data_IF_116051907861
#
_entry.id   IF_116051907861
#
_cell.length_a   1.000
_cell.length_b   1.000
_cell.length_c   1.000
_cell.angle_alpha   90.00
_cell.angle_beta   90.00
_cell.angle_gamma   90.00
#
_symmetry.space_group_name_H-M   'P 1'
#
loop_
_entity.id
_entity.type
_entity.pdbx_description
1 polymer ?
#
# COMPACT_ATOMS: atom_id res chain seq x y z
N UNK A 1 83.25 34.50 -2.26
CA UNK A 1 81.77 34.19 -1.83
C UNK A 1 80.38 34.71 -2.63
N UNK A 2 79.75 33.71 -3.08
CA UNK A 2 78.56 34.32 -3.42
C UNK A 2 77.20 34.37 -3.06
N UNK A 3 76.79 35.48 -2.46
CA UNK A 3 75.33 35.03 -1.43
C UNK A 3 74.38 34.74 -2.32
N UNK A 4 73.66 33.68 -2.17
CA UNK A 4 72.43 33.52 -2.70
C UNK A 4 71.19 33.94 -1.69
N UNK A 5 70.23 34.60 -2.05
CA UNK A 5 69.12 35.12 -1.43
C UNK A 5 68.18 34.03 -0.71
N UNK A 6 67.97 33.96 0.28
CA UNK A 6 66.81 32.79 0.77
C UNK A 6 65.63 32.99 0.58
N UNK A 7 65.22 34.26 -0.13
CA UNK A 7 63.77 34.82 0.10
C UNK A 7 63.08 34.00 -1.20
N UNK A 8 63.79 33.36 -1.95
CA UNK A 8 63.03 32.61 -3.19
C UNK A 8 62.84 30.98 -2.87
N UNK A 9 63.00 30.39 -1.48
CA UNK A 9 62.53 29.00 -1.25
C UNK A 9 61.17 29.00 -0.45
N UNK A 10 61.18 29.81 0.48
CA UNK A 10 59.68 30.08 1.46
C UNK A 10 58.59 30.35 0.34
N UNK A 11 58.66 31.08 -1.07
CA UNK A 11 57.37 31.43 -1.18
C UNK A 11 56.84 30.29 -2.36
N UNK A 12 57.85 29.46 -2.66
CA UNK A 12 57.73 28.27 -3.99
C UNK A 12 57.09 26.71 -2.12
N UNK A 13 57.20 26.89 -1.08
CA UNK A 13 56.85 26.11 -0.02
C UNK A 13 55.30 27.09 0.41
N UNK A 14 54.89 27.83 0.58
CA UNK A 14 54.04 28.32 0.47
C UNK A 14 52.47 28.30 -0.58
N UNK A 15 52.97 28.46 -1.95
CA UNK A 15 51.99 27.95 -3.12
C UNK A 15 52.08 26.48 -3.03
N UNK A 16 53.04 25.79 -2.61
CA UNK A 16 52.77 24.16 -2.73
C UNK A 16 51.55 23.59 -1.31
N UNK A 17 51.73 24.16 -0.40
CA UNK A 17 51.03 24.48 0.81
C UNK A 17 49.39 24.28 0.61
N UNK A 18 49.12 25.74 0.21
CA UNK A 18 48.09 26.14 -0.37
C UNK A 18 47.24 25.67 -1.24
N UNK A 19 48.12 24.76 -2.64
CA UNK A 19 47.58 24.40 -3.40
C UNK A 19 47.26 22.31 -2.85
N UNK A 20 48.00 21.94 -1.99
CA UNK A 20 47.88 21.26 -1.23
C UNK A 20 46.43 21.21 -0.22
N UNK A 21 46.23 22.19 0.24
CA UNK A 21 44.81 22.45 0.73
C UNK A 21 43.74 22.60 0.02
N UNK A 22 43.94 23.31 -1.11
CA UNK A 22 42.82 23.38 -2.14
C UNK A 22 42.57 22.09 -2.70
N UNK A 23 43.34 21.10 -3.09
CA UNK A 23 43.43 19.57 -3.42
C UNK A 23 42.61 19.27 -2.14
N UNK A 24 42.97 19.03 -0.78
CA UNK A 24 42.20 18.60 0.68
C UNK A 24 40.98 19.08 0.17
N UNK A 25 40.43 20.29 0.25
CA UNK A 25 39.14 20.86 -0.02
C UNK A 25 38.40 20.24 -0.78
N UNK A 26 38.87 20.52 -2.06
CA UNK A 26 38.61 19.30 -3.11
C UNK A 26 38.01 18.03 -3.10
N UNK A 27 39.00 17.14 -2.38
CA UNK A 27 38.63 15.99 -1.80
C UNK A 27 37.58 15.24 -1.07
N UNK A 28 36.63 16.29 -0.44
CA UNK A 28 36.13 16.04 1.14
C UNK A 28 34.77 16.65 0.74
N UNK A 29 34.24 16.31 -0.50
CA UNK A 29 32.99 16.04 -0.27
C UNK A 29 32.49 15.21 -1.25
N UNK A 30 32.71 13.85 -1.16
CA UNK A 30 31.91 12.94 -1.99
C UNK A 30 30.49 12.64 -1.52
N UNK A 31 29.91 13.70 -2.13
CA UNK A 31 28.18 13.45 -1.89
C UNK A 31 27.87 12.57 -1.94
N UNK A 32 27.49 11.63 -0.95
CA UNK A 32 26.38 10.33 -1.54
C UNK A 32 25.68 10.43 -2.33
N UNK A 33 25.74 9.94 -3.37
CA UNK A 33 25.04 9.94 -4.50
C UNK A 33 23.79 9.30 -4.09
N UNK A 34 22.18 9.79 -4.07
CA UNK A 34 21.27 8.77 -3.55
C UNK A 34 20.80 8.24 -4.76
N UNK A 35 20.58 6.62 -4.58
CA UNK A 35 20.36 5.46 -5.19
C UNK A 35 19.17 5.45 -5.93
N UNK A 36 18.51 6.12 -5.59
CA UNK A 36 17.06 6.31 -6.93
C UNK A 36 17.42 6.95 -8.27
N UNK A 37 16.41 6.17 -8.75
CA UNK A 37 16.25 6.86 -10.68
C UNK A 37 15.55 8.23 -10.41
N UNK A 38 15.92 9.07 -11.48
CA UNK A 38 15.85 10.45 -11.44
C UNK A 38 14.18 10.51 -12.29
N UNK A 39 13.97 9.48 -12.78
CA UNK A 39 12.14 9.72 -13.29
C UNK A 39 11.31 8.33 -13.17
N UNK A 40 10.29 8.25 -13.32
CA UNK A 40 8.97 7.02 -13.53
C UNK A 40 8.50 7.14 -14.37
N UNK A 41 7.63 6.09 -14.90
CA UNK A 41 6.58 6.27 -15.79
C UNK A 41 5.19 6.97 -15.07
N UNK A 42 5.25 6.70 -13.28
CA UNK A 42 3.83 7.50 -12.60
C UNK A 42 4.97 8.57 -11.71
N UNK A 43 5.25 9.54 -12.77
CA UNK A 43 5.47 10.87 -11.86
C UNK A 43 5.07 11.48 -10.41
N UNK A 44 3.60 10.95 -10.20
CA UNK A 44 2.71 11.72 -9.48
C UNK A 44 1.61 10.80 -9.32
N UNK A 45 1.17 10.73 -7.72
CA UNK A 45 -0.17 9.57 -7.38
C UNK A 45 -1.37 10.19 -7.69
N UNK A 46 -1.61 11.85 -8.40
CA UNK A 46 -2.24 12.60 -8.42
C UNK A 46 -3.03 12.17 -9.92
N UNK A 47 -4.83 11.93 -10.15
CA UNK A 47 -5.20 11.76 -11.26
C UNK A 47 -5.13 9.98 -10.75
N UNK A 48 -4.38 9.32 -9.81
CA UNK A 48 -4.84 7.96 -10.31
C UNK A 48 -5.50 6.80 -8.80
N UNK A 49 -6.32 5.99 -9.38
CA UNK A 49 -6.89 4.91 -8.09
C UNK A 49 -5.62 3.76 -8.11
N UNK A 50 -5.17 3.96 -6.80
CA UNK A 50 -4.44 2.31 -6.68
C UNK A 50 -5.02 1.83 -5.19
N UNK A 51 -5.03 0.44 -5.26
CA UNK A 51 -5.15 -0.42 -3.95
C UNK A 51 -4.39 -0.84 -3.14
N UNK A 52 -4.33 -1.25 -1.86
CA UNK A 52 -3.36 -1.59 -1.21
C UNK A 52 -3.63 -3.56 -1.26
N UNK A 53 -2.74 -3.77 -1.51
CA UNK A 53 -2.43 -4.82 -1.92
C UNK A 53 -1.81 -5.93 -1.04
N UNK A 54 -2.00 -6.94 -0.29
CA UNK A 54 -1.82 -8.04 0.84
C UNK A 54 -0.45 -8.88 0.41
N UNK A 55 -0.85 -9.79 -0.16
CA UNK A 55 0.00 -10.40 -0.98
C UNK A 55 0.71 -11.81 0.34
N UNK A 56 -0.23 -11.94 1.12
CA UNK A 56 0.01 -12.49 2.31
C UNK A 56 -0.72 -14.33 2.35
N UNK A 57 -1.60 -14.58 1.14
CA UNK A 57 -2.12 -15.65 1.08
C UNK A 57 -1.01 -16.59 0.68
N UNK A 58 -0.93 -18.02 1.83
CA UNK A 58 0.09 -18.78 0.93
C UNK A 58 -0.94 -20.38 0.54
N UNK A 59 -0.46 -21.08 0.08
CA UNK A 59 -0.65 -22.64 -0.05
C UNK A 59 0.01 -23.96 0.39
N UNK A 60 0.03 -25.02 0.50
CA UNK A 60 0.92 -26.29 0.59
C UNK A 60 1.39 -26.20 -0.79
N UNK A 61 2.60 -26.36 -0.61
CA UNK A 61 3.55 -27.02 -2.05
C UNK A 61 3.80 -25.59 -2.89
N UNK A 62 3.40 -24.59 -2.57
CA UNK A 62 3.63 -22.75 -2.98
C UNK A 62 5.04 -22.49 -3.34
N UNK A 63 5.81 -23.21 -2.51
CA UNK A 63 7.25 -22.79 -1.94
C UNK A 63 7.53 -21.87 -1.34
N UNK A 64 6.21 -21.53 -0.64
CA UNK A 64 6.89 -20.40 0.29
C UNK A 64 7.05 -21.51 2.01
N UNK A 65 6.63 -22.51 1.98
CA UNK A 65 6.88 -23.32 3.54
C UNK A 65 6.05 -22.78 4.14
N UNK A 66 5.16 -22.10 4.05
CA UNK A 66 3.96 -21.12 5.26
C UNK A 66 2.68 -22.58 5.28
N UNK A 67 2.26 -23.16 4.61
CA UNK A 67 1.07 -23.93 4.37
C UNK A 67 -0.21 -22.66 4.14
N UNK A 68 -1.06 -23.19 4.46
CA UNK A 68 -2.35 -22.54 4.12
C UNK A 68 -2.31 -21.16 5.51
N UNK A 69 -1.46 -20.04 4.85
CA UNK A 69 -1.08 -19.11 5.59
C UNK A 69 -2.11 -18.25 4.93
N UNK A 70 -2.80 -17.31 6.56
CA UNK A 70 -3.95 -16.44 6.58
C UNK A 70 -5.33 -17.01 5.88
N UNK A 71 -5.23 -17.97 5.49
CA UNK A 71 -6.33 -18.77 5.07
C UNK A 71 -7.09 -19.76 6.54
N UNK A 72 -5.78 -19.95 7.92
CA UNK A 72 -6.31 -20.36 8.53
C UNK A 72 -6.53 -19.90 9.92
N UNK A 73 -7.90 -20.19 10.03
CA UNK A 73 -7.68 -20.12 11.93
C UNK A 73 -7.96 -21.28 13.09
N UNK A 74 -7.29 -20.78 13.87
CA UNK A 74 -6.81 -21.27 14.91
C UNK A 74 -5.59 -22.72 14.12
N UNK A 75 -4.72 -22.35 13.86
CA UNK A 75 -3.71 -23.11 12.93
C UNK A 75 -4.28 -24.30 11.73
N UNK A 76 -5.97 -24.43 11.56
CA UNK A 76 -6.67 -25.34 10.87
C UNK A 76 -7.16 -24.28 9.89
N UNK A 77 -7.01 -25.18 8.39
CA UNK A 77 -8.09 -24.92 7.36
C UNK A 77 -8.65 -25.97 6.71
N UNK A 78 -10.01 -25.88 7.16
CA UNK A 78 -11.16 -26.58 6.64
C UNK A 78 -12.37 -25.86 6.87
N UNK A 79 -14.02 -26.80 6.59
CA UNK A 79 -15.00 -26.60 6.84
C UNK A 79 -14.90 -25.78 8.37
N UNK A 80 -16.17 -24.91 8.53
CA UNK A 80 -16.13 -24.59 10.33
C UNK A 80 -14.48 -24.01 10.68
N UNK A 81 -13.48 -23.88 10.14
CA UNK A 81 -12.55 -23.26 10.43
C UNK A 81 -11.81 -22.76 9.73
N UNK A 82 -12.08 -21.38 9.20
CA UNK A 82 -10.92 -20.05 8.36
C UNK A 82 -11.00 -18.58 8.56
N UNK A 83 -10.36 -17.95 8.41
CA UNK A 83 -10.28 -16.51 8.44
C UNK A 83 -11.34 -15.99 7.45
N UNK A 84 -11.32 -16.63 6.24
CA UNK A 84 -11.47 -15.86 4.92
C UNK A 84 -13.19 -15.90 4.57
N UNK A 85 -14.13 -14.32 4.15
CA UNK A 85 -15.13 -14.40 4.19
C UNK A 85 -15.60 -14.02 2.87
N UNK A 86 -14.70 -13.96 2.27
CA UNK A 86 -14.81 -14.25 0.07
C UNK A 86 -14.12 -15.08 -0.19
N UNK A 87 -14.43 -15.87 -0.85
CA UNK A 87 -13.69 -16.74 -2.12
C UNK A 87 -13.10 -16.38 -2.98
N UNK A 88 -11.91 -16.45 -3.24
CA UNK A 88 -11.61 -16.29 -4.98
C UNK A 88 -11.89 -16.90 -5.85
N UNK A 89 -12.28 -16.09 -7.27
CA UNK A 89 -12.60 -16.79 -8.60
C UNK A 89 -11.23 -17.61 -9.11
N UNK A 90 -11.33 -18.86 -9.01
CA UNK A 90 -9.87 -19.38 -9.54
C UNK A 90 -9.81 -19.73 -10.75
N UNK A 91 -11.01 -19.02 -11.94
CA UNK A 91 -10.74 -19.84 -13.29
C UNK A 91 -9.86 -19.01 -14.23
N UNK A 92 -9.23 -17.94 -13.65
CA UNK A 92 -8.54 -17.58 -14.50
C UNK A 92 -6.87 -17.32 -14.04
N UNK A 93 -6.51 -18.36 -13.11
CA UNK A 93 -5.39 -18.47 -12.25
C UNK A 93 -4.59 -19.63 -12.95
N UNK A 94 -3.62 -19.37 -13.67
CA UNK A 94 -2.80 -21.21 -14.37
C UNK A 94 -2.40 -22.00 -13.28
N UNK A 95 -2.73 -21.69 -11.82
CA UNK A 95 -2.10 -22.59 -11.08
C UNK A 95 -2.64 -22.40 -9.39
N UNK A 96 -3.00 -23.44 -9.02
CA UNK A 96 -4.47 -23.50 -7.94
C UNK A 96 -4.19 -24.45 -7.07
N UNK A 97 -4.78 -24.37 -5.81
CA UNK A 97 -4.35 -25.46 -4.87
C UNK A 97 -5.67 -26.11 -4.16
N UNK A 98 -5.76 -27.26 -4.05
CA UNK A 98 -6.87 -28.34 -3.95
C UNK A 98 -7.58 -27.80 -2.50
N UNK A 99 -8.02 -27.31 -2.04
CA UNK A 99 -8.60 -26.93 -1.10
C UNK A 99 -9.44 -28.00 0.01
N UNK A 100 -9.60 -28.16 1.17
CA UNK A 100 -10.36 -29.50 1.72
C UNK A 100 -12.07 -28.73 2.23
N UNK A 101 -11.99 -27.88 1.21
CA UNK A 101 -13.55 -27.39 1.22
C UNK A 101 -14.07 -28.25 -0.28
N UNK A 102 -15.72 -27.79 -0.02
CA UNK A 102 -16.27 -28.81 -1.63
C UNK A 102 -17.33 -27.70 -1.95
N UNK A 103 -17.28 -27.84 -3.69
CA UNK A 103 -18.36 -27.36 -4.04
C UNK A 103 -19.84 -27.95 -4.03
N UNK A 104 -21.01 -26.91 -4.26
CA UNK A 104 -22.41 -27.33 -3.91
C UNK A 104 -22.54 -28.54 -4.73
N UNK A 105 -21.38 -29.32 -5.87
CA UNK A 105 -21.66 -30.61 -6.95
C UNK A 105 -20.71 -31.11 -6.35
N UNK A 106 -20.34 -31.26 -5.28
CA UNK A 106 -19.76 -32.24 -4.91
C UNK A 106 -17.69 -32.61 -5.36
N UNK A 107 -17.75 -31.21 -6.11
CA UNK A 107 -16.19 -31.37 -6.84
C UNK A 107 -15.25 -30.49 -5.51
N UNK A 108 -14.07 -30.69 -5.77
CA UNK A 108 -13.02 -30.02 -4.73
C UNK A 108 -13.12 -28.72 -5.44
N UNK A 109 -13.16 -27.50 -3.94
CA UNK A 109 -12.87 -26.42 -4.52
C UNK A 109 -11.66 -25.73 -4.23
N UNK A 110 -10.77 -24.84 -4.99
CA UNK A 110 -9.58 -24.33 -5.15
C UNK A 110 -9.10 -23.22 -4.50
N UNK A 111 -8.04 -22.85 -4.58
CA UNK A 111 -7.72 -21.13 -3.94
C UNK A 111 -6.16 -21.10 -4.65
N UNK A 112 -5.59 -19.75 -4.77
CA UNK A 112 -4.51 -19.38 -5.64
C UNK A 112 -3.65 -19.46 -4.36
N UNK A 113 -2.03 -19.37 -4.92
CA UNK A 113 -1.36 -18.58 -3.23
C UNK A 113 -0.77 -17.47 -4.70
N UNK A 114 -0.23 -16.17 -3.14
CA UNK A 114 0.26 -14.93 -3.23
C UNK A 114 1.69 -14.91 -4.33
N UNK A 115 2.10 -16.18 -3.58
CA UNK A 115 3.63 -16.34 -3.70
C UNK A 115 4.11 -17.39 -5.35
N UNK A 116 2.96 -17.48 -5.65
CA UNK A 116 3.32 -17.94 -7.38
C UNK A 116 3.36 -16.68 -8.11
N UNK A 117 4.42 -16.41 -9.29
CA UNK A 117 4.22 -15.46 -9.97
C UNK A 117 3.35 -15.13 -11.20
N UNK A 118 2.69 -16.82 -11.14
CA UNK A 118 1.32 -16.29 -12.71
C UNK A 118 0.32 -16.02 -11.58
N UNK A 119 -0.13 -15.55 -9.86
CA UNK A 119 -0.95 -14.99 -9.70
C UNK A 119 -0.77 -13.64 -9.58
N UNK A 120 -0.30 -12.64 -9.17
CA UNK A 120 0.68 -11.80 -9.29
C UNK A 120 0.72 -11.29 -10.95
N UNK A 121 1.07 -12.18 -12.02
CA UNK A 121 0.31 -11.87 -13.33
C UNK A 121 -0.76 -11.75 -13.67
N UNK A 122 -1.81 -12.23 -13.58
CA UNK A 122 -3.25 -12.35 -13.05
C UNK A 122 -3.60 -11.32 -12.82
N UNK A 123 -3.27 -11.11 -11.31
CA UNK A 123 -3.83 -9.77 -10.81
C UNK A 123 -3.71 -8.49 -11.64
N UNK A 124 -2.40 -8.02 -12.07
CA UNK A 124 -1.92 -7.18 -12.81
C UNK A 124 -2.41 -6.63 -14.20
N UNK A 125 -2.74 -7.96 -14.81
CA UNK A 125 -3.57 -8.08 -16.47
C UNK A 125 -4.96 -7.24 -15.64
N UNK A 126 -5.50 -7.83 -14.63
CA UNK A 126 -6.85 -7.26 -14.56
C UNK A 126 -6.87 -5.82 -14.33
N UNK A 127 -5.75 -5.45 -13.29
CA UNK A 127 -5.86 -3.95 -13.14
C UNK A 127 -5.40 -3.29 -14.34
N UNK A 128 -4.83 -4.03 -15.34
CA UNK A 128 -4.98 -3.39 -16.80
C UNK A 128 -6.22 -3.72 -17.89
N UNK A 129 -6.84 -4.18 -17.32
CA UNK A 129 -8.00 -4.43 -18.48
C UNK A 129 -8.95 -3.74 -17.68
N UNK A 130 -9.17 -3.53 -16.52
CA UNK A 130 -10.53 -2.93 -16.19
C UNK A 130 -10.00 -1.51 -15.54
N UNK A 131 -8.40 -0.75 -16.07
CA UNK A 131 -8.32 0.46 -15.52
C UNK A 131 -8.03 0.75 -14.15
N UNK A 132 -7.51 0.10 -13.08
CA UNK A 132 -7.05 0.16 -11.95
C UNK A 132 -5.77 0.77 -12.45
N UNK A 133 -5.39 1.97 -11.34
CA UNK A 133 -3.91 2.35 -11.82
C UNK A 133 -2.64 1.37 -11.39
N UNK A 134 -2.83 1.09 -10.62
CA UNK A 134 -1.62 -0.01 -9.32
C UNK A 134 -1.78 0.01 -8.22
N UNK A 135 -0.75 -0.92 -7.81
CA UNK A 135 -1.22 -1.29 -5.60
C UNK A 135 -0.15 -0.78 -5.29
N UNK A 136 -0.14 -0.28 -3.96
CA UNK A 136 0.63 -0.34 -2.64
C UNK A 136 0.56 -1.75 -2.19
N UNK A 137 2.23 -2.36 -2.19
CA UNK A 137 2.53 -3.48 -2.01
C UNK A 137 2.69 -3.45 -0.30
N UNK A 138 1.91 -4.30 0.53
CA UNK A 138 2.06 -3.89 1.75
C UNK A 138 3.21 -4.98 2.27
N UNK A 139 3.59 -4.32 3.68
CA UNK A 139 5.34 -5.18 3.70
C UNK A 139 5.24 -5.01 5.58
N UNK A 140 4.30 -6.02 5.98
CA UNK A 140 3.61 -5.60 7.22
C UNK A 140 5.44 -5.97 8.28
N UNK A 141 5.73 -5.27 9.55
CA UNK A 141 6.73 -4.94 9.90
C UNK A 141 6.77 -6.38 11.12
N UNK A 142 5.74 -6.32 11.35
CA UNK A 142 6.27 -7.68 12.14
C UNK A 142 6.50 -9.35 11.41
N UNK A 143 5.71 -9.49 9.97
CA UNK A 143 6.31 -10.38 9.02
C UNK A 143 7.89 -10.52 8.46
N UNK A 144 7.75 -8.95 8.73
CA UNK A 144 9.30 -9.11 7.32
C UNK A 144 10.37 -9.10 8.46
N UNK A 145 10.49 -9.05 9.45
CA UNK A 145 11.22 -9.25 11.26
C UNK A 145 11.58 -10.89 10.82
N UNK A 146 11.15 -11.65 10.13
CA UNK A 146 11.34 -12.90 10.51
C UNK A 146 11.88 -13.30 8.48
N UNK A 147 13.27 -14.33 8.76
CA UNK A 147 13.46 -14.81 7.96
C UNK A 147 12.54 -15.69 6.55
N UNK A 148 11.98 -16.13 7.01
CA UNK A 148 10.30 -16.88 6.02
C UNK A 148 9.40 -15.41 5.90
N UNK A 149 9.28 -14.99 6.20
CA UNK A 149 8.51 -13.85 6.01
C UNK A 149 9.13 -12.70 5.27
N UNK A 150 10.35 -12.44 5.35
CA UNK A 150 11.02 -11.20 4.74
C UNK A 150 11.11 -12.22 3.38
N UNK A 151 11.04 -13.53 3.11
CA UNK A 151 11.74 -13.87 1.80
C UNK A 151 10.53 -14.14 0.79
N UNK A 152 8.97 -14.82 2.01
CA UNK A 152 8.04 -14.60 1.24
C UNK A 152 7.48 -12.86 0.36
N UNK A 153 7.76 -12.07 1.09
CA UNK A 153 7.60 -10.69 0.77
C UNK A 153 8.23 -10.36 -0.08
N UNK A 154 9.58 -10.68 -0.14
CA UNK A 154 10.27 -10.25 -1.04
C UNK A 154 10.31 -10.86 -2.37
N UNK A 155 9.81 -12.24 -2.59
CA UNK A 155 9.29 -13.12 -4.07
C UNK A 155 8.39 -12.12 -4.30
N UNK A 156 6.82 -12.08 -3.66
CA UNK A 156 5.41 -11.45 -4.15
C UNK A 156 6.03 -10.30 -4.60
N UNK A 157 6.89 -9.22 -3.51
CA UNK A 157 7.38 -8.10 -4.38
C UNK A 157 8.43 -7.78 -5.67
N UNK A 158 9.22 -8.87 -6.29
CA UNK A 158 9.58 -8.81 -7.16
C UNK A 158 9.15 -9.47 -8.13
N UNK A 159 7.93 -10.74 -8.10
CA UNK A 159 6.84 -10.86 -8.95
C UNK A 159 6.09 -9.91 -9.55
N UNK A 160 5.60 -8.81 -8.71
CA UNK A 160 4.83 -8.33 -8.84
C UNK A 160 5.12 -6.88 -9.42
N UNK A 161 6.78 -6.14 -9.25
CA UNK A 161 7.63 -5.26 -10.01
C UNK A 161 7.96 -6.25 -11.57
N UNK A 162 7.85 -7.27 -11.91
CA UNK A 162 7.90 -7.88 -12.89
C UNK A 162 6.20 -7.84 -14.13
N UNK A 163 5.58 -7.99 -12.88
CA UNK A 163 3.89 -7.77 -13.52
C UNK A 163 3.68 -6.29 -13.92
N UNK A 164 4.07 -5.48 -12.83
CA UNK A 164 3.94 -4.05 -12.79
C UNK A 164 4.41 -3.39 -14.04
N UNK A 165 5.72 -4.00 -14.69
CA UNK A 165 6.78 -3.67 -16.13
C UNK A 165 5.73 -4.09 -17.27
N UNK A 166 5.09 -5.26 -16.89
CA UNK A 166 4.32 -6.17 -18.19
C UNK A 166 3.37 -5.57 -18.43
N UNK A 167 2.74 -5.01 -17.41
CA UNK A 167 1.24 -4.57 -18.10
C UNK A 167 1.26 -2.74 -17.91
N UNK A 168 2.48 -2.35 -17.59
CA UNK A 168 2.42 -0.96 -16.90
C UNK A 168 1.19 -0.29 -16.17
N UNK A 169 1.33 -0.60 -15.11
CA UNK A 169 0.68 -0.33 -13.89
C UNK A 169 1.97 -0.08 -12.40
N UNK A 170 1.35 0.80 -11.96
CA UNK A 170 2.26 1.66 -10.52
C UNK A 170 2.41 0.93 -9.88
N UNK A 171 3.77 0.92 -9.29
CA UNK A 171 3.66 0.05 -7.71
C UNK A 171 4.30 0.72 -6.80
N UNK A 172 3.99 0.70 -5.25
CA UNK A 172 4.76 1.44 -4.16
C UNK A 172 4.82 0.87 -3.16
N UNK A 173 5.69 0.39 -2.30
CA UNK A 173 5.75 0.27 -0.59
C UNK A 173 4.98 0.53 0.53
N UNK A 174 4.21 -0.32 0.94
CA UNK A 174 3.58 0.70 1.99
C UNK A 174 3.94 -0.29 3.42
N UNK A 175 5.09 -0.18 4.18
CA UNK A 175 5.28 -0.05 5.41
C UNK A 175 3.68 -0.47 6.38
N UNK A 176 3.02 -1.48 6.70
CA UNK A 176 2.31 -1.76 7.82
C UNK A 176 3.10 -1.72 9.30
N UNK A 177 2.75 -0.33 10.11
CA UNK A 177 3.55 -0.79 11.37
C UNK A 177 2.67 -1.47 12.39
N UNK A 178 1.44 -2.38 11.75
CA UNK A 178 0.86 -2.98 12.95
C UNK A 178 1.73 -4.19 13.58
N UNK A 179 1.43 -4.39 15.07
CA UNK A 179 2.91 -5.55 15.63
C UNK A 179 4.12 -5.22 15.38
N UNK A 180 4.24 -3.72 15.44
CA UNK A 180 5.65 -2.91 15.88
C UNK A 180 5.86 -3.22 17.13
N UNK A 181 6.47 -3.38 17.67
CA UNK A 181 7.42 -3.49 19.06
C UNK A 181 7.40 -2.02 20.28
N UNK A 182 8.42 -1.74 19.48
CA UNK A 182 9.63 -0.60 19.91
C UNK A 182 10.50 0.06 18.84
N UNK A 183 11.02 0.98 19.59
CA UNK A 183 12.17 1.11 18.25
C UNK A 183 13.33 0.97 17.64
N UNK A 184 13.24 -1.06 18.29
CA UNK A 184 13.85 -1.71 17.51
C UNK A 184 12.90 -2.08 16.34
N UNK A 185 11.98 -2.20 16.02
CA UNK A 185 11.27 -2.30 14.45
C UNK A 185 12.17 -1.42 13.53
N UNK A 186 12.03 0.44 14.11
CA UNK A 186 12.47 0.63 13.46
C UNK A 186 13.72 0.65 12.36
N UNK A 187 14.88 -0.45 13.55
CA UNK A 187 15.95 -0.64 12.62
C UNK A 187 15.39 -1.70 10.96
N UNK A 188 14.17 -2.72 11.59
CA UNK A 188 13.80 -3.67 11.04
C UNK A 188 13.49 -3.17 9.30
N UNK A 189 12.91 -2.07 9.36
CA UNK A 189 12.07 -1.26 8.34
C UNK A 189 13.30 -0.46 7.62
N UNK A 190 14.54 0.11 8.20
CA UNK A 190 15.52 0.66 7.58
C UNK A 190 16.36 -0.19 6.72
N UNK A 191 16.42 -1.77 7.52
CA UNK A 191 17.09 -2.90 6.85
C UNK A 191 16.68 -3.00 5.47
N UNK A 192 15.00 -3.07 5.96
CA UNK A 192 14.54 -3.69 4.66
C UNK A 192 14.48 -2.77 3.76
N UNK A 193 14.41 -1.33 3.47
CA UNK A 193 14.21 -0.49 2.52
C UNK A 193 15.18 -0.60 1.96
N UNK A 194 16.71 -0.66 2.55
CA UNK A 194 18.21 -0.19 2.24
C UNK A 194 18.16 -1.76 1.22
N UNK A 195 17.58 -3.10 1.41
CA UNK A 195 17.80 -4.40 1.21
C UNK A 195 16.61 -4.45 -0.39
N UNK A 196 15.75 -3.84 -0.46
CA UNK A 196 14.87 -3.44 -1.43
C UNK A 196 15.74 -2.26 -2.89
N UNK A 197 16.18 -1.13 -2.26
CA UNK A 197 16.71 -0.75 -2.94
C UNK A 197 18.47 -1.23 -3.68
N UNK A 198 19.05 -1.63 -2.89
CA UNK A 198 20.36 -2.22 -3.45
C UNK A 198 19.92 -3.99 -4.25
N UNK A 199 19.21 -4.39 -3.47
CA UNK A 199 18.83 -5.96 -4.10
C UNK A 199 17.98 -6.19 -5.22
N UNK A 200 16.63 -5.30 -4.64
CA UNK A 200 15.59 -5.69 -5.94
C UNK A 200 15.47 -4.31 -7.04
N UNK A 201 16.52 -3.47 -6.22
CA UNK A 201 16.39 -2.30 -7.32
C UNK A 201 15.23 -1.66 -7.33
N UNK A 202 14.32 -1.40 -6.83
CA UNK A 202 13.36 -1.31 -6.65
C UNK A 202 12.69 0.26 -6.84
N UNK A 203 13.59 1.10 -7.30
CA UNK A 203 13.65 2.41 -7.24
C UNK A 203 14.16 2.95 -8.68
N UNK A 204 14.90 2.04 -9.30
CA UNK A 204 16.66 2.32 -10.17
C UNK A 204 16.55 1.24 -11.21
N UNK A 205 15.16 1.36 -11.58
CA UNK A 205 15.05 -0.22 -12.95
C UNK A 205 15.16 0.68 -14.31
N UNK A 206 15.77 1.71 -14.03
CA UNK A 206 16.01 2.66 -15.49
C UNK A 206 14.68 3.20 -16.60
N UNK A 207 14.46 3.68 -17.18
CA UNK A 207 13.26 4.25 -18.21
C UNK A 207 11.86 3.54 -18.13
N UNK A 208 11.89 2.11 -17.97
CA UNK A 208 10.73 2.04 -18.02
C UNK A 208 10.27 1.61 -16.12
N UNK A 209 10.74 1.97 -15.12
CA UNK A 209 10.45 1.72 -13.94
C UNK A 209 8.70 2.20 -13.87
N UNK A 210 8.18 1.40 -13.36
CA UNK A 210 6.34 1.93 -12.63
C UNK A 210 6.97 2.03 -11.65
N UNK A 211 7.39 1.89 -10.56
CA UNK A 211 7.84 2.33 -8.98
C UNK A 211 6.87 4.05 -9.04
N UNK A 212 5.86 3.88 -8.37
CA UNK A 212 5.32 5.06 -7.80
C UNK A 212 6.09 6.42 -8.10
N UNK A 213 6.17 7.53 -8.18
CA UNK A 213 7.08 8.91 -7.79
C UNK A 213 5.60 9.73 -7.05
N UNK A 214 5.99 11.01 -6.14
CA UNK A 214 5.11 12.27 -6.11
C UNK A 214 5.97 13.34 -5.81
N UNK A 215 6.05 14.11 -6.22
CA UNK A 215 6.78 15.56 -6.12
C UNK A 215 8.46 14.95 -6.38
N UNK A 216 8.54 14.67 -7.46
CA UNK A 216 9.87 14.35 -8.09
C UNK A 216 10.60 12.95 -7.14
N UNK A 217 9.98 12.58 -6.33
CA UNK A 217 10.45 11.12 -5.10
C UNK A 217 9.47 10.23 -5.01
N UNK A 218 10.57 9.09 -5.09
CA UNK A 218 9.80 7.64 -4.75
C UNK A 218 9.09 8.16 -3.44
N UNK A 219 7.86 7.12 -4.03
CA UNK A 219 6.60 7.54 -2.71
C UNK A 219 6.65 5.86 -1.37
N UNK A 220 6.77 6.31 -0.91
CA UNK A 220 7.33 5.33 0.60
C UNK A 220 5.87 5.65 0.84
N UNK A 221 5.19 4.83 1.84
CA UNK A 221 3.75 4.74 2.52
C UNK A 221 4.42 3.49 3.95
N UNK A 222 4.01 5.07 4.79
CA UNK A 222 4.11 4.33 6.26
C UNK A 222 2.39 4.26 7.07
N UNK A 223 1.90 3.23 7.52
CA UNK A 223 0.65 3.02 7.83
C UNK A 223 0.54 2.61 9.48
N UNK A 224 -0.01 3.46 10.43
CA UNK A 224 -0.50 2.85 11.40
C UNK A 224 0.34 4.09 12.51
N UNK A 225 0.51 5.47 12.10
CA UNK A 225 1.22 6.52 13.37
C UNK A 225 -0.31 6.96 13.77
N UNK A 226 -0.51 7.39 15.01
CA UNK A 226 -1.28 8.28 16.01
C UNK A 226 -2.44 7.25 16.27
N UNK A 227 -2.64 5.96 15.94
CA UNK A 227 -3.86 5.36 16.92
C UNK A 227 -3.71 4.70 18.46
N UNK A 228 -4.86 4.98 18.83
CA UNK A 228 -4.95 4.76 20.16
C UNK A 228 -5.59 3.31 20.56
N UNK A 229 -5.48 2.58 19.66
CA UNK A 229 -5.49 0.87 19.98
C UNK A 229 -4.00 0.38 20.69
N UNK A 230 -3.59 1.23 21.86
CA UNK A 230 -2.52 0.82 22.89
C UNK A 230 -1.02 0.13 21.80
N UNK A 231 -0.70 0.65 21.06
CA UNK A 231 0.93 0.15 20.35
C UNK A 231 1.74 0.92 21.08
N UNK A 232 2.79 -0.23 20.85
CA UNK A 232 4.04 -0.36 21.35
C UNK A 232 4.95 0.46 21.28
N UNK A 233 4.89 1.29 19.84
CA UNK A 233 5.48 2.37 19.17
C UNK A 233 5.28 3.52 19.43
N UNK A 234 5.59 4.76 19.17
CA UNK A 234 5.36 5.78 19.06
C UNK A 234 5.10 6.97 18.41
N UNK A 235 4.53 8.01 18.07
CA UNK A 235 5.01 8.83 17.17
C UNK A 235 5.98 9.27 17.03
N UNK A 236 6.95 9.28 18.38
CA UNK A 236 8.74 9.38 17.82
C UNK A 236 9.39 8.48 17.12
N UNK A 237 8.87 7.11 17.30
CA UNK A 237 9.89 6.35 16.36
C UNK A 237 9.56 6.21 15.02
N UNK A 238 8.08 6.69 14.30
CA UNK A 238 7.47 6.66 13.11
C UNK A 238 8.27 7.70 12.71
N UNK A 239 8.58 9.45 13.30
CA UNK A 239 8.97 10.14 13.17
C UNK A 239 10.62 9.95 12.33
N UNK A 240 11.37 8.73 13.55
CA UNK A 240 12.85 8.64 13.10
C UNK A 240 12.59 7.63 11.83
N UNK A 241 11.42 6.88 11.03
CA UNK A 241 11.31 6.03 9.88
C UNK A 241 11.68 7.42 8.69
N UNK A 242 10.55 8.46 9.26
CA UNK A 242 10.44 9.25 8.31
C UNK A 242 11.77 10.28 7.68
N UNK A 243 11.92 10.67 9.16
CA UNK A 243 13.50 11.47 9.27
C UNK A 243 14.44 10.42 7.89
N UNK A 244 14.79 9.25 8.07
CA UNK A 244 15.54 8.38 7.67
C UNK A 244 15.09 8.58 6.20
N UNK A 245 13.77 8.08 5.98
CA UNK A 245 13.17 7.72 4.22
C UNK A 245 13.37 9.25 3.47
N UNK A 246 12.90 10.55 4.19
CA UNK A 246 13.49 11.61 3.50
C UNK A 246 15.32 12.46 3.62
N UNK A 247 16.17 11.55 4.55
CA UNK A 247 16.95 12.44 4.75
C UNK A 247 18.26 11.38 4.75
N UNK A 248 18.45 10.41 4.51
CA UNK A 248 19.63 9.46 4.89
C UNK A 248 19.93 10.28 2.94
N UNK A 249 21.37 9.97 3.13
CA UNK A 249 22.26 10.49 2.28
C UNK A 249 22.33 9.73 0.96
N UNK A 250 21.71 8.28 1.33
CA UNK A 250 22.18 7.05 0.24
C UNK A 250 20.63 6.58 -0.61
N UNK A 251 19.87 6.10 1.10
CA UNK A 251 18.57 5.68 0.55
C UNK A 251 17.24 6.49 0.91
N UNK A 252 17.60 7.75 1.56
CA UNK A 252 16.60 8.50 1.46
C UNK A 252 16.14 9.66 0.49
N UNK A 253 15.47 10.95 0.57
CA UNK A 253 14.95 11.57 -0.74
C UNK A 253 13.65 10.97 -0.72
N UNK A 254 12.93 10.33 -0.42
CA UNK A 254 11.42 9.99 -0.68
C UNK A 254 10.59 10.86 -0.47
N UNK A 255 9.34 10.84 -0.79
CA UNK A 255 7.77 11.74 -0.57
C UNK A 255 7.38 11.01 0.40
N UNK A 256 6.35 10.66 1.19
CA UNK A 256 6.39 10.03 2.50
C UNK A 256 4.34 9.89 2.16
N UNK A 257 4.19 9.18 2.02
CA UNK A 257 2.95 9.09 2.67
C UNK A 257 1.87 8.22 4.19
N UNK A 258 1.50 9.13 4.85
CA UNK A 258 1.68 8.16 6.39
C UNK A 258 -0.14 8.04 6.25
N UNK A 259 -0.12 6.82 6.58
CA UNK A 259 -1.62 6.35 7.03
C UNK A 259 -1.84 6.80 8.31
N UNK A 260 -2.65 7.28 8.95
CA UNK A 260 -3.10 8.09 9.89
C UNK A 260 -4.65 7.70 10.46
N UNK A 261 -5.16 7.61 11.80
CA UNK A 261 -6.81 7.60 12.46
C UNK A 261 -6.90 8.40 11.50
N UNK A 262 -9.04 7.84 11.37
CA UNK A 262 -9.97 8.07 10.63
C UNK A 262 -10.21 10.12 10.93
N UNK A 263 -9.93 10.07 12.60
CA UNK A 263 -10.65 11.31 13.25
C UNK A 263 -9.13 12.87 13.40
N UNK A 264 -7.67 11.99 12.45
CA UNK A 264 -6.80 12.53 13.15
C UNK A 264 -6.51 14.18 13.43
N UNK A 265 -6.85 14.97 12.42
CA UNK A 265 -7.20 16.15 13.24
C UNK A 265 -7.93 16.85 14.33
N UNK A 266 -8.65 16.14 14.24
CA UNK A 266 -9.33 16.74 16.10
C UNK A 266 -9.32 15.74 17.01
N UNK A 267 -8.06 14.82 16.97
CA UNK A 267 -7.81 14.16 17.95
C UNK A 267 -8.71 13.01 18.38
N UNK A 268 -10.31 12.89 17.45
CA UNK A 268 -11.17 11.92 18.22
C UNK A 268 -11.39 10.65 17.91
N UNK A 269 -12.05 10.19 18.33
CA UNK A 269 -12.47 8.24 18.47
C UNK A 269 -11.30 7.61 18.67
N UNK A 270 -10.55 7.54 17.35
CA UNK A 270 -9.92 5.78 16.83
C UNK A 270 -7.93 6.79 17.18
N UNK A 271 -8.02 7.93 17.21
CA UNK A 271 -7.25 8.68 17.37
C UNK A 271 -6.12 8.79 18.77
N UNK A 272 -4.71 8.98 19.02
CA UNK A 272 -4.21 9.42 20.10
C UNK A 272 -4.30 10.85 20.55
N UNK A 273 -4.53 11.59 21.92
CA UNK A 273 -4.43 12.59 22.27
C UNK A 273 -3.17 12.83 22.04
N UNK A 274 -2.35 13.09 21.09
CA UNK A 274 -1.08 13.48 21.07
C UNK A 274 -0.61 14.78 19.89
N UNK A 275 -0.39 15.80 20.44
CA UNK A 275 -0.48 17.20 19.32
C UNK A 275 1.09 16.77 18.93
N UNK A 276 1.80 15.59 18.77
CA UNK A 276 3.09 15.37 18.39
C UNK A 276 2.34 15.10 16.85
N UNK A 277 1.65 14.20 16.76
CA UNK A 277 0.52 13.81 15.70
C UNK A 277 0.76 14.49 14.27
N UNK A 278 0.37 16.13 15.02
CA UNK A 278 0.49 17.15 13.41
C UNK A 278 1.45 17.60 12.87
N UNK A 279 2.85 17.51 14.16
CA UNK A 279 3.90 18.03 13.79
C UNK A 279 4.60 16.83 12.92
N UNK A 280 4.04 15.70 13.38
CA UNK A 280 5.14 14.28 12.21
C UNK A 280 3.97 14.59 10.98
N UNK A 281 2.69 14.87 11.00
CA UNK A 281 1.69 15.23 9.62
C UNK A 281 2.49 16.16 8.86
N UNK A 282 2.99 17.25 9.30
CA UNK A 282 3.52 18.52 8.55
C UNK A 282 4.87 17.77 8.25
N UNK A 283 5.32 17.15 8.31
CA UNK A 283 6.73 16.61 7.59
C UNK A 283 6.44 16.01 6.63
N UNK A 284 5.20 15.44 6.12
CA UNK A 284 5.35 14.21 5.25
C UNK A 284 4.20 15.05 4.37
N UNK A 285 4.39 14.20 2.73
CA UNK A 285 4.28 14.81 1.35
C UNK A 285 2.55 14.56 1.28
N UNK A 286 1.81 13.40 1.90
CA UNK A 286 0.63 12.91 1.59
C UNK A 286 -0.16 12.34 3.17
N UNK A 287 -1.23 13.09 3.42
CA UNK A 287 -1.99 12.46 4.49
C UNK A 287 -3.18 11.28 4.05
N UNK A 288 -2.87 10.07 4.74
CA UNK A 288 -3.94 8.69 4.17
C UNK A 288 -4.52 8.23 5.53
N UNK A 289 -5.74 9.18 5.83
CA UNK A 289 -7.09 8.71 6.88
C UNK A 289 -7.47 7.15 6.91
N UNK A 290 -7.25 6.09 7.90
CA UNK A 290 -7.88 4.50 7.44
C UNK A 290 -9.39 4.86 7.82
N UNK A 291 -10.30 4.39 6.93
CA UNK A 291 -11.50 4.73 6.94
C UNK A 291 -12.51 3.36 6.69
N UNK A 292 -11.59 2.25 6.95
CA UNK A 292 -12.50 0.48 6.54
C UNK A 292 -12.89 0.71 8.16
N UNK A 293 -14.30 0.52 7.98
CA UNK A 293 -15.05 -0.05 9.26
C UNK A 293 -15.64 1.16 10.07
N UNK A 294 -15.18 2.43 9.56
CA UNK A 294 -15.34 3.92 10.35
C UNK A 294 -16.72 3.94 9.99
N UNK A 295 -17.29 4.02 8.78
CA UNK A 295 -18.98 3.86 8.43
C UNK A 295 -19.56 3.45 8.08
N UNK A 296 -21.08 2.60 8.08
CA UNK A 296 -21.16 0.96 8.00
C UNK A 296 -22.34 1.49 6.47
N UNK A 297 -23.04 2.78 6.21
CA UNK A 297 -23.70 2.49 4.82
C UNK A 297 -23.77 3.99 4.12
N UNK A 298 -24.11 4.52 3.14
CA UNK A 298 -24.49 6.20 2.64
C UNK A 298 -24.67 6.76 3.70
N UNK A 299 -25.61 7.20 4.63
CA UNK A 299 -26.17 8.29 5.31
C UNK A 299 -24.94 8.47 6.34
N UNK A 300 -23.96 7.73 7.18
CA UNK A 300 -22.85 7.29 7.85
C UNK A 300 -21.61 8.42 6.77
N UNK A 301 -21.75 7.74 5.84
CA UNK A 301 -20.66 8.25 5.28
C UNK A 301 -21.05 9.47 4.57
N UNK A 302 -21.84 10.35 4.52
CA UNK A 302 -22.32 11.54 4.58
C UNK A 302 -21.88 12.40 5.53
N UNK A 303 -22.03 11.89 7.08
CA UNK A 303 -21.50 12.42 7.51
C UNK A 303 -20.28 12.31 7.84
N UNK A 304 -19.26 11.32 7.46
CA UNK A 304 -17.74 11.54 7.56
C UNK A 304 -17.12 12.55 6.26
N UNK A 305 -18.18 12.62 5.06
CA UNK A 305 -17.73 13.35 4.06
C UNK A 305 -17.82 14.66 4.33
N UNK A 306 -18.57 15.58 5.62
CA UNK A 306 -18.30 16.75 6.09
C UNK A 306 -17.12 16.67 6.93
N UNK A 307 -16.51 15.80 7.61
CA UNK A 307 -14.83 15.71 8.74
C UNK A 307 -13.72 15.29 7.01
N UNK A 308 -13.75 14.91 6.19
CA UNK A 308 -13.26 14.64 4.93
C UNK A 308 -12.96 15.97 4.41
N UNK A 309 -13.84 16.94 4.27
CA UNK A 309 -13.75 18.18 3.47
C UNK A 309 -12.89 19.19 4.38
N UNK A 310 -13.16 19.29 5.97
CA UNK A 310 -12.45 19.54 6.71
C UNK A 310 -11.16 19.63 6.82
N UNK A 311 -10.62 18.11 6.31
CA UNK A 311 -9.59 17.07 7.00
C UNK A 311 -8.80 18.21 5.00
N UNK A 312 -9.59 17.99 4.11
CA UNK A 312 -8.89 18.61 3.12
C UNK A 312 -8.61 20.23 2.98
N UNK A 313 -9.21 20.86 3.60
CA UNK A 313 -9.47 22.27 3.78
C UNK A 313 -7.77 22.35 4.60
N UNK A 314 -7.58 22.26 5.70
CA UNK A 314 -6.41 22.01 6.51
C UNK A 314 -5.01 21.12 5.75
N UNK A 315 -4.88 20.36 5.09
CA UNK A 315 -4.50 19.93 4.36
C UNK A 315 -3.60 20.71 3.49
N UNK A 316 -4.60 21.60 2.31
CA UNK A 316 -3.98 22.46 1.69
C UNK A 316 -3.90 23.49 2.02
N UNK A 317 -4.61 24.08 3.53
CA UNK A 317 -3.39 25.23 4.30
C UNK A 317 -2.06 24.67 4.30
N UNK A 318 -1.96 23.74 4.66
CA UNK A 318 0.20 23.63 5.02
C UNK A 318 0.31 22.73 3.53
N UNK A 319 -0.34 22.73 2.47
CA UNK A 319 0.47 22.32 0.94
C UNK A 319 0.70 21.08 1.35
N UNK A 320 0.20 20.26 2.06
CA UNK A 320 0.19 18.58 2.15
C UNK A 320 -0.92 18.07 1.44
N UNK A 321 -0.61 17.22 0.70
CA UNK A 321 -1.93 16.02 -0.20
C UNK A 321 -2.74 15.49 0.80
N UNK A 322 -3.63 14.67 -0.05
CA UNK A 322 -5.29 14.34 0.95
C UNK A 322 -5.60 13.25 0.21
N UNK A 323 -5.29 11.80 0.86
CA UNK A 323 -6.26 10.76 0.17
C UNK A 323 -7.10 10.48 0.90
N UNK A 324 -8.02 10.14 -0.10
CA UNK A 324 -9.18 9.40 -0.04
C UNK A 324 -9.15 7.66 0.20
N UNK A 325 -9.40 7.20 1.34
CA UNK A 325 -9.39 5.78 1.69
C UNK A 325 -11.32 5.54 1.19
N UNK A 326 -11.59 4.09 -0.12
CA UNK A 326 -12.47 4.33 -0.10
C UNK A 326 -12.72 2.67 0.27
N UNK A 327 -13.67 1.75 0.42
CA UNK A 327 -13.57 0.40 0.75
C UNK A 327 -15.31 -0.37 0.04
N UNK A 328 -15.26 -1.48 -0.34
CA UNK A 328 -16.27 -1.75 -1.31
C UNK A 328 -17.33 -2.15 -0.14
N UNK A 329 -17.26 -2.66 0.85
CA UNK A 329 -18.05 -3.74 2.27
C UNK A 329 -16.81 -4.00 3.01
N UNK A 330 -17.45 -4.94 4.40
CA UNK A 330 -16.60 -5.21 5.58
C UNK A 330 -17.41 -6.13 5.68
N UNK A 331 -16.31 -7.62 5.92
CA UNK A 331 -16.81 -8.42 7.11
C UNK A 331 -15.60 -9.69 6.97
N UNK A 332 -15.84 -9.90 8.87
CA UNK A 332 -14.83 -10.82 9.14
C UNK A 332 -15.19 -11.93 9.84
N UNK A 333 -16.71 -12.34 9.94
CA UNK A 333 -17.25 -13.47 10.42
C UNK A 333 -16.37 -14.48 10.95
N UNK A 334 -15.82 -15.01 9.84
CA UNK A 334 -14.85 -16.39 10.23
C UNK A 334 -13.71 -16.00 10.85
N UNK A 335 -13.36 -14.84 10.82
CA UNK A 335 -12.04 -14.86 11.75
C UNK A 335 -12.74 -14.21 13.33
N UNK A 336 -13.82 -13.36 13.17
CA UNK A 336 -14.64 -13.38 14.53
C UNK A 336 -15.57 -13.25 14.90
N UNK A 337 -16.38 -15.03 15.16
CA UNK A 337 -17.40 -15.19 14.90
C UNK A 337 -18.90 -14.64 15.95
N UNK A 338 -18.08 -13.60 17.14
CA UNK A 338 -19.07 -13.00 17.44
C UNK A 338 -19.51 -11.74 16.27
N UNK A 339 -18.93 -11.62 15.69
CA UNK A 339 -19.10 -9.87 14.63
C UNK A 339 -20.42 -10.91 13.79
N UNK A 340 -21.20 -10.35 12.97
CA UNK A 340 -22.10 -10.77 12.24
C UNK A 340 -21.32 -10.70 10.83
N UNK A 341 -21.82 -11.87 10.12
CA UNK A 341 -21.51 -11.56 8.38
C UNK A 341 -21.69 -10.73 7.81
N UNK A 342 -20.99 -10.15 7.32
CA UNK A 342 -21.74 -8.99 6.11
C UNK A 342 -21.88 -7.61 6.68
N UNK A 343 -20.75 -7.61 7.68
CA UNK A 343 -21.37 -6.72 8.88
C UNK A 343 -21.54 -4.80 7.97
N UNK A 344 -20.37 -4.74 7.29
CA UNK A 344 -21.06 -3.56 6.07
C UNK A 344 -21.21 -4.02 4.70
N UNK A 345 -22.32 -4.21 4.30
CA UNK A 345 -23.01 -4.61 2.72
C UNK A 345 -22.78 -4.02 1.52
N UNK A 346 -22.08 -4.39 0.69
CA UNK A 346 -21.31 -4.18 -0.80
C UNK A 346 -22.52 -3.17 -1.27
N UNK A 347 -23.89 -3.65 -1.06
CA UNK A 347 -25.20 -2.81 -1.87
C UNK A 347 -25.14 -2.56 -3.17
N UNK A 348 -24.79 -3.47 -3.77
CA UNK A 348 -25.18 -3.41 -5.39
C UNK A 348 -23.90 -2.49 -5.70
N UNK A 349 -22.76 -2.33 -5.28
CA UNK A 349 -21.90 -1.51 -5.36
C UNK A 349 -21.88 -0.01 -5.00
N UNK A 350 -23.06 0.23 -4.58
CA UNK A 350 -23.63 1.69 -4.08
C UNK A 350 -22.99 2.18 -3.09
N UNK A 351 -22.87 1.55 -1.77
CA UNK A 351 -22.09 2.04 -0.75
C UNK A 351 -20.76 2.65 -1.19
N UNK A 352 -20.00 1.40 -2.31
CA UNK A 352 -18.94 1.98 -2.44
C UNK A 352 -18.66 3.35 -3.38
N UNK A 353 -19.84 3.20 -4.37
CA UNK A 353 -19.79 4.12 -5.45
C UNK A 353 -19.69 5.51 -4.72
N UNK A 354 -20.45 5.60 -3.34
CA UNK A 354 -21.08 6.68 -2.78
C UNK A 354 -19.74 7.33 -2.06
N UNK A 355 -19.08 6.36 -1.66
CA UNK A 355 -17.52 7.06 -1.21
C UNK A 355 -16.88 7.68 -2.27
N UNK A 356 -16.74 7.16 -3.79
CA UNK A 356 -15.73 7.77 -4.71
C UNK A 356 -16.50 8.66 -4.82
N UNK A 357 -17.57 9.07 -5.33
CA UNK A 357 -18.27 10.37 -5.95
C UNK A 357 -18.35 11.56 -4.92
N UNK A 358 -18.66 11.10 -3.63
CA UNK A 358 -18.15 12.00 -2.41
C UNK A 358 -16.91 12.45 -2.14
N UNK A 359 -16.01 11.50 -2.15
CA UNK A 359 -14.39 11.86 -2.28
C UNK A 359 -14.30 12.71 -3.55
N UNK A 360 -14.73 12.67 -4.60
CA UNK A 360 -14.11 13.26 -5.80
C UNK A 360 -15.03 14.78 -5.70
N UNK A 361 -16.41 14.99 -5.18
CA UNK A 361 -16.82 16.23 -5.15
C UNK A 361 -16.34 16.40 -3.87
N UNK A 362 -15.49 16.35 -3.17
CA UNK A 362 -14.87 17.00 -2.12
C UNK A 362 -13.99 17.27 -2.28
N UNK A 363 -13.36 17.23 -3.92
CA UNK A 363 -11.80 17.93 -4.61
C UNK A 363 -10.89 16.84 -4.52
N UNK A 364 -10.97 15.57 -3.59
CA UNK A 364 -9.74 14.68 -3.71
C UNK A 364 -9.39 14.13 -4.97
N UNK A 365 -8.01 14.57 -5.29
CA UNK A 365 -6.55 14.44 -7.02
C UNK A 365 -6.90 12.70 -7.14
N UNK A 366 -6.76 11.73 -5.75
CA UNK A 366 -6.15 10.13 -5.33
C UNK A 366 -7.11 9.62 -4.54
N UNK A 367 -7.51 8.37 -4.85
CA UNK A 367 -7.82 7.91 -4.35
C UNK A 367 -7.27 6.53 -3.89
N UNK A 368 -7.62 5.63 -2.87
CA UNK A 368 -6.98 4.74 -2.30
C UNK A 368 -7.74 3.81 -1.89
N UNK A 369 -7.88 2.56 -2.80
CA UNK A 369 -9.03 1.61 -2.16
C UNK A 369 -8.44 0.65 -1.48
N UNK A 370 -9.25 -0.35 -0.69
CA UNK A 370 -8.64 -0.93 0.79
C UNK A 370 -9.81 -2.33 0.07
N UNK A 371 -9.56 -3.10 0.20
CA UNK A 371 -7.93 -3.95 -0.71
C UNK A 371 -8.20 -4.52 -2.03
N UNK A 372 -7.09 -4.56 -2.64
CA UNK A 372 -7.03 -5.45 -4.02
C UNK A 372 -7.54 -7.17 -3.65
N UNK A 373 -6.75 -7.50 -2.86
CA UNK A 373 -7.04 -8.79 -2.29
C UNK A 373 -7.28 -9.32 -0.76
N UNK A 374 -7.92 -8.49 -0.17
CA UNK A 374 -8.27 -8.77 1.04
C UNK A 374 -9.39 -9.23 1.43
N UNK A 375 -9.17 -10.96 1.87
CA UNK A 375 -10.45 -11.61 1.85
C UNK A 375 -10.73 -11.89 3.08
N UNK A 376 -9.56 -12.21 4.21
CA UNK A 376 -10.21 -12.05 5.54
C UNK A 376 -11.16 -11.03 5.86
N UNK A 377 -10.82 -9.71 5.83
CA UNK A 377 -11.94 -8.65 6.49
C UNK A 377 -13.03 -8.50 5.35
N UNK A 378 -13.27 -9.00 4.24
CA UNK A 378 -14.44 -9.20 3.35
C UNK A 378 -13.82 -7.69 2.18
N UNK A 379 -13.38 -6.95 2.39
CA UNK A 379 -12.83 -5.53 1.58
C UNK A 379 -12.14 -6.25 0.08
N UNK A 380 -11.61 -6.87 -0.61
CA UNK A 380 -11.04 -7.53 -1.76
C UNK A 380 -12.32 -6.84 -2.76
N UNK A 381 -11.42 -6.45 -4.09
CA UNK A 381 -12.29 -5.60 -5.04
C UNK A 381 -11.68 -6.60 -6.17
N UNK A 382 -10.43 -7.74 -5.87
CA UNK A 382 -10.64 -8.92 -7.46
C UNK A 382 -12.02 -9.36 -7.42
N UNK A 383 -11.63 -10.74 -8.47
CA UNK A 383 -12.84 -11.55 -8.91
C UNK A 383 -13.27 -12.84 -7.46
N UNK A 384 -14.32 -12.74 -7.34
CA UNK A 384 -14.60 -13.69 -6.15
C UNK A 384 -15.59 -14.23 -6.79
N UNK A 385 -15.72 -15.85 -5.88
CA UNK A 385 -16.41 -16.55 -6.72
C UNK A 385 -17.65 -15.68 -6.13
N UNK A 386 -18.87 -16.47 -7.50
CA UNK A 386 -20.90 -16.32 -7.33
C UNK A 386 -21.01 -17.98 -6.38
N UNK A 387 -20.03 -18.86 -6.46
CA UNK A 387 -20.65 -19.89 -6.10
C UNK A 387 -19.39 -20.61 -4.61
N UNK A 388 -19.02 -19.70 -3.87
CA UNK A 388 -18.22 -20.03 -2.85
C UNK A 388 -18.77 -21.79 -2.36
N UNK A 389 -17.45 -22.61 -1.77
CA UNK A 389 -17.75 -23.69 -1.03
C UNK A 389 -18.67 -23.80 -0.15
N UNK A 390 -19.43 -25.00 0.20
CA UNK A 390 -20.52 -25.18 0.95
C UNK A 390 -20.22 -25.95 2.14
N UNK A 391 -20.83 -25.81 3.09
CA UNK A 391 -20.90 -26.25 4.72
C UNK A 391 -20.47 -25.64 5.88
N UNK A 392 -19.84 -25.79 6.62
CA UNK A 392 -19.75 -25.26 8.20
C UNK A 392 -19.37 -23.77 8.20
N UNK A 393 -18.33 -23.61 6.93
CA UNK A 393 -17.98 -21.91 7.18
C UNK A 393 -19.36 -21.07 6.41
N UNK A 394 -19.45 -19.63 6.92
CA UNK A 394 -20.05 -18.69 5.77
C UNK A 394 -19.21 -17.89 4.73
N UNK A 395 -19.76 -18.24 3.73
CA UNK A 395 -18.66 -16.76 2.85
C UNK A 395 -19.86 -15.98 2.10
N UNK A 396 -19.07 -15.01 1.66
CA UNK A 396 -20.13 -13.84 1.01
C UNK A 396 -19.73 -13.69 0.13
N UNK A 397 -20.97 -13.87 -1.50
CA UNK A 397 -20.83 -13.53 -2.80
C UNK A 397 -21.43 -12.85 -2.87
N UNK A 398 -21.30 -12.09 -4.03
CA UNK A 398 -21.80 -10.90 -4.68
C UNK A 398 -23.63 -10.62 -4.79
N UNK A 399 -24.54 -9.48 -4.66
CA UNK A 399 -25.66 -9.63 -4.87
C UNK A 399 -26.10 -10.38 -6.48
N UNK A 400 -27.39 -10.66 -6.79
CA UNK A 400 -27.54 -11.41 -7.48
C UNK A 400 -27.65 -10.56 -8.82
N UNK A 401 -27.18 -10.90 -10.12
CA UNK A 401 -26.55 -10.24 -11.51
C UNK A 401 -25.47 -9.20 -10.89
N UNK A 402 -24.64 -9.01 -10.02
CA UNK A 402 -23.70 -8.32 -10.24
C UNK A 402 -22.38 -9.46 -10.16
N UNK A 403 -21.87 -9.46 -11.29
CA UNK A 403 -20.94 -10.05 -12.32
C UNK A 403 -19.05 -9.84 -10.95
N UNK A 404 -18.30 -10.88 -11.45
CA UNK A 404 -17.07 -11.02 -10.16
C UNK A 404 -16.19 -9.91 -10.39
N UNK A 405 -16.46 -9.13 -11.56
CA UNK A 405 -15.34 -7.92 -11.88
C UNK A 405 -15.97 -6.60 -11.93
N UNK A 406 -17.01 -6.57 -11.09
CA UNK A 406 -17.29 -5.62 -11.14
C UNK A 406 -17.36 -4.27 -10.35
N UNK A 407 -16.18 -4.76 -8.82
CA UNK A 407 -15.54 -3.98 -8.17
C UNK A 407 -14.16 -3.35 -9.06
N UNK A 408 -13.94 -4.04 -9.37
CA UNK A 408 -12.31 -3.47 -10.85
C UNK A 408 -12.75 -2.82 -11.61
N UNK A 409 -13.90 -3.25 -12.24
CA UNK A 409 -14.71 -1.86 -13.09
C UNK A 409 -14.93 -0.71 -12.64
N UNK A 410 -15.87 -0.34 -11.46
CA UNK A 410 -15.65 0.68 -10.74
C UNK A 410 -14.81 1.43 -10.28
N UNK A 411 -13.71 0.71 -9.93
CA UNK A 411 -12.46 1.21 -9.24
C UNK A 411 -11.63 2.13 -10.56
N UNK A 412 -11.82 1.11 -11.98
CA UNK A 412 -10.97 2.44 -13.09
C UNK A 412 -12.08 2.97 -13.84
N UNK A 413 -13.34 2.49 -13.96
CA UNK A 413 -14.10 3.90 -13.86
C UNK A 413 -13.89 4.90 -12.90
N UNK A 414 -13.76 5.40 -11.58
CA UNK A 414 -13.85 6.17 -10.86
C UNK A 414 -11.89 6.73 -11.14
N UNK A 415 -10.71 5.69 -11.60
CA UNK A 415 -9.97 6.41 -12.63
C UNK A 415 -10.07 7.06 -13.65
N UNK A 416 -10.81 7.07 -14.78
CA UNK A 416 -11.47 7.52 -15.63
C UNK A 416 -11.93 9.48 -15.11
N UNK A 417 -13.19 9.43 -13.75
CA UNK A 417 -14.14 10.38 -13.54
C UNK A 417 -12.87 11.01 -12.91
N UNK A 418 -11.74 10.55 -12.00
CA UNK A 418 -10.90 11.48 -11.26
C UNK A 418 -10.15 12.02 -11.92
N UNK A 419 -9.92 11.78 -13.40
CA UNK A 419 -8.70 12.46 -14.27
C UNK A 419 -9.64 12.84 -15.37
N UNK A 420 -10.97 13.48 -15.19
CA UNK A 420 -11.90 14.19 -15.78
C UNK A 420 -12.42 13.75 -18.00
N UNK A 421 -11.75 12.08 -17.80
CA UNK A 421 -11.99 11.37 -19.32
C UNK A 421 -13.48 11.07 -18.88
N UNK A 422 -13.61 11.15 -18.41
CA UNK A 422 -15.81 10.82 -18.33
C UNK A 422 -16.23 11.60 -17.68
N UNK A 423 -17.42 11.59 -17.80
CA UNK A 423 -18.51 13.21 -16.70
C UNK A 423 -18.72 12.24 -15.07
N UNK A 424 -18.47 13.47 -14.71
CA UNK A 424 -18.89 12.97 -13.13
C UNK A 424 -20.17 12.42 -13.02
N UNK A 425 -20.31 10.96 -12.31
CA UNK A 425 -21.56 10.26 -11.77
C UNK A 425 -21.94 10.30 -10.61
N UNK A 426 -22.81 10.49 -10.01
CA UNK A 426 -23.24 10.50 -8.89
C UNK A 426 -23.71 9.05 -7.86
N UNK A 427 -24.59 8.48 -9.13
CA UNK A 427 -25.06 7.30 -9.66
C UNK A 427 -24.09 6.18 -9.61
N UNK A 428 -24.43 5.06 -8.96
CA UNK A 428 -23.26 3.98 -9.54
C UNK A 428 -23.39 3.27 -11.18
N UNK A 429 -22.29 3.53 -11.30
CA UNK A 429 -22.37 2.85 -12.89
C UNK A 429 -22.93 1.48 -13.16
N UNK A 430 -23.74 0.60 -13.91
CA UNK A 430 -24.50 -0.16 -13.93
C UNK A 430 -23.36 -1.05 -14.17
N UNK A 431 -23.39 -2.37 -13.94
CA UNK A 431 -22.43 -3.19 -14.49
C UNK A 431 -22.21 -3.39 -16.26
N UNK A 432 -21.54 -3.88 -16.56
CA UNK A 432 -21.35 -4.08 -18.32
C UNK A 432 -22.26 -5.75 -18.07
N UNK A 433 -22.82 -5.09 -19.50
CA UNK A 433 -23.48 -6.86 -19.91
C UNK A 433 -22.22 -7.12 -20.88
N UNK A 434 -21.46 -8.46 -20.85
CA UNK A 434 -21.19 -8.88 -22.25
C UNK A 434 -22.01 -9.48 -22.85
#
# INVERSE_FOLDING_TARGET
>A
MKYYPASKLAVFSNRLLILFVLILSLSGRLSAQLKHGKTSRFVSYKGLVMAGYQGWHNAPDDGAGRGWYHYTSGGKFAPGSTNVDLWAETTEYPKVYKTPFYNDDGTSAYLQSAYDASTTDVHFKWMKEYGLDGVFMQRFVSEIRSKSGKHHFNTVLANALQSAKKYGRAISVMYDLSGCRDSVDVSVLINDWKNLVDSLKITSQGKEQTYLYHNGKPLVVLWGAGFNDNRKYTTKDVSKMVDFLQNDPVYGGCSIMLGVPTYWREFGNDTEKNPALHELIKKVDIVHPWTVGRYRNENAYEQYAKVQKKDIEWCNAKKIDYVAVVFPGFSWHNMNPNSPSNQIPRDRGKFFWKQISGAISNGVEMLYVAMFDEVDEGTAIFKISKKPPIGASTFITFEYGIPSDYYLYLSGYAGKMLRKQTPFKLDVPLPRHD
#
